data_IF_003267503587
#
_entry.id   IF_003267503587
#
_cell.length_a   1.000
_cell.length_b   1.000
_cell.length_c   1.000
_cell.angle_alpha   90.00
_cell.angle_beta   90.00
_cell.angle_gamma   90.00
#
_symmetry.space_group_name_H-M   'P 1'
#
loop_
_entity.id
_entity.type
_entity.pdbx_description
1 polymer ?
#
# COMPACT_ATOMS: atom_id res chain seq x y z
N UNK A 1 -0.33 14.52 -2.30
CA UNK A 1 1.11 13.60 -2.73
C UNK A 1 0.61 12.54 -3.72
N UNK A 2 0.10 12.20 -4.75
CA UNK A 2 0.24 11.14 -5.54
C UNK A 2 1.95 10.40 -5.64
N UNK A 3 2.06 9.35 -5.69
CA UNK A 3 3.52 8.80 -5.85
C UNK A 3 3.00 8.11 -7.18
N UNK A 4 3.90 7.78 -8.05
CA UNK A 4 3.65 6.54 -9.25
C UNK A 4 4.82 6.17 -9.23
N UNK A 5 5.03 4.70 -9.01
CA UNK A 5 6.46 3.69 -9.68
C UNK A 5 6.20 2.24 -9.40
N UNK A 6 6.97 2.03 -10.22
CA UNK A 6 7.47 0.72 -11.10
C UNK A 6 5.85 -0.02 -12.39
N UNK A 7 6.15 -0.23 -12.87
CA UNK A 7 5.01 -0.95 -14.01
C UNK A 7 5.47 -2.35 -13.97
N UNK A 8 4.64 -3.37 -13.17
CA UNK A 8 5.74 -4.57 -13.48
C UNK A 8 4.54 -5.64 -14.28
N UNK A 9 5.17 -6.08 -15.53
CA UNK A 9 4.93 -6.68 -16.78
C UNK A 9 4.77 -7.90 -16.49
N UNK A 10 5.02 -8.42 -15.79
CA UNK A 10 4.61 -10.01 -14.86
C UNK A 10 5.46 -11.24 -15.38
N UNK A 11 6.43 -11.34 -16.86
CA UNK A 11 7.15 -12.01 -16.90
C UNK A 11 7.67 -11.74 -18.02
N UNK A 12 7.70 -10.40 -19.10
CA UNK A 12 7.95 -10.91 -20.57
C UNK A 12 8.75 -9.29 -20.29
N UNK A 13 10.90 -9.41 -19.65
CA UNK A 13 11.51 -8.49 -19.98
C UNK A 13 11.37 -7.07 -19.42
N UNK A 14 10.77 -6.42 -18.68
CA UNK A 14 11.34 -5.70 -17.47
C UNK A 14 11.76 -4.57 -17.72
N UNK A 15 10.71 -4.13 -18.72
CA UNK A 15 10.86 -2.47 -18.45
C UNK A 15 10.09 -1.27 -19.66
N UNK A 16 9.58 -2.26 -20.72
CA UNK A 16 8.80 -1.70 -21.80
C UNK A 16 7.60 -1.05 -21.05
N UNK A 17 6.82 -1.34 -19.92
CA UNK A 17 6.20 -0.96 -19.42
C UNK A 17 6.25 0.30 -18.31
N UNK A 18 7.57 0.71 -17.90
CA UNK A 18 7.73 1.55 -17.17
C UNK A 18 8.94 2.58 -18.14
N UNK A 19 9.34 2.54 -19.27
CA UNK A 19 10.02 3.14 -19.91
C UNK A 19 8.65 4.13 -20.79
N UNK A 20 7.67 3.58 -20.82
CA UNK A 20 6.26 4.17 -21.81
C UNK A 20 5.93 5.13 -20.35
N UNK A 21 5.82 4.51 -19.55
CA UNK A 21 5.22 5.26 -18.29
C UNK A 21 6.37 7.16 -17.85
N UNK A 22 7.20 6.51 -17.98
CA UNK A 22 8.62 7.46 -18.08
C UNK A 22 8.46 8.43 -18.89
N UNK A 23 8.44 7.85 -20.39
CA UNK A 23 8.00 9.26 -21.33
C UNK A 23 6.67 10.31 -21.38
N UNK A 24 5.60 9.13 -20.23
CA UNK A 24 4.68 10.08 -21.06
C UNK A 24 4.20 10.76 -19.77
N UNK A 25 5.26 10.34 -18.46
CA UNK A 25 5.18 11.52 -17.13
C UNK A 25 6.38 12.50 -17.79
N UNK A 26 7.38 12.12 -18.64
CA UNK A 26 8.16 13.28 -18.79
C UNK A 26 7.33 14.67 -19.49
N UNK A 27 6.56 14.16 -20.68
CA UNK A 27 5.90 14.46 -21.76
C UNK A 27 5.54 15.48 -21.00
N UNK A 28 4.37 14.94 -19.85
CA UNK A 28 3.44 15.83 -19.39
C UNK A 28 4.44 16.87 -17.74
N UNK A 29 5.31 16.78 -17.96
CA UNK A 29 6.42 17.81 -17.26
C UNK A 29 6.27 17.24 -15.66
N UNK A 30 6.06 16.01 -15.73
CA UNK A 30 6.05 15.66 -14.11
C UNK A 30 7.21 15.42 -13.24
N UNK A 31 7.50 15.44 -12.04
CA UNK A 31 8.57 15.44 -11.67
C UNK A 31 9.24 13.96 -11.56
N UNK A 32 10.35 13.73 -11.73
CA UNK A 32 10.66 12.46 -11.35
C UNK A 32 11.64 12.37 -10.59
N UNK A 33 11.89 11.03 -9.67
CA UNK A 33 13.36 10.38 -9.18
C UNK A 33 13.99 9.47 -9.72
N UNK A 34 15.00 9.37 -10.15
CA UNK A 34 15.79 8.51 -10.70
C UNK A 34 16.83 7.57 -10.03
N UNK A 35 17.45 8.59 -8.78
CA UNK A 35 18.28 8.06 -7.98
C UNK A 35 17.49 8.19 -6.42
N UNK A 36 17.84 6.92 -6.15
CA UNK A 36 17.53 6.60 -4.72
C UNK A 36 17.71 7.64 -3.74
N UNK A 37 19.09 7.80 -3.91
CA UNK A 37 19.85 8.85 -2.71
C UNK A 37 18.98 10.09 -2.60
N UNK A 38 18.11 10.60 -3.72
CA UNK A 38 17.19 11.93 -3.65
C UNK A 38 16.32 11.47 -2.64
N UNK A 39 15.92 10.45 -2.40
CA UNK A 39 14.57 10.37 -1.46
C UNK A 39 15.34 9.91 0.11
N UNK A 40 16.71 10.03 0.44
CA UNK A 40 17.06 9.95 1.55
C UNK A 40 17.18 11.40 2.35
N UNK A 41 16.18 11.34 3.32
CA UNK A 41 15.84 12.90 4.27
C UNK A 41 15.03 13.68 3.71
N UNK A 42 14.54 13.19 2.24
CA UNK A 42 13.18 13.73 1.72
C UNK A 42 11.84 13.90 2.27
N UNK A 43 11.76 15.06 3.34
CA UNK A 43 11.10 15.07 4.13
C UNK A 43 9.52 15.34 3.13
N UNK A 44 8.16 14.64 3.74
CA UNK A 44 6.76 15.19 2.91
C UNK A 44 6.54 16.34 2.56
N UNK A 45 7.11 17.33 2.95
CA UNK A 45 6.81 18.70 2.30
C UNK A 45 8.22 19.63 1.44
N UNK A 46 9.43 18.58 1.57
CA UNK A 46 9.91 18.82 0.41
C UNK A 46 9.41 18.33 -0.67
N UNK A 47 8.99 16.81 -0.69
CA UNK A 47 8.26 15.85 -1.20
C UNK A 47 7.66 16.33 -2.36
N UNK A 48 6.14 17.31 -1.79
CA UNK A 48 5.11 17.89 -2.39
C UNK A 48 5.92 18.95 -2.84
N UNK A 49 6.28 19.85 -2.52
CA UNK A 49 6.60 21.14 -3.27
C UNK A 49 7.72 20.72 -4.39
N UNK A 50 8.67 19.32 -4.47
CA UNK A 50 8.90 18.63 -5.39
C UNK A 50 8.21 18.29 -6.32
N UNK A 51 6.99 17.84 -6.21
CA UNK A 51 5.77 17.03 -6.71
C UNK A 51 4.85 18.15 -7.74
N UNK A 52 4.73 19.62 -7.39
CA UNK A 52 3.77 20.47 -8.12
C UNK A 52 4.02 20.72 -9.58
N UNK A 53 2.66 20.56 -9.71
CA UNK A 53 2.64 20.24 -11.46
C UNK A 53 2.12 21.97 -12.36
N UNK A 54 2.54 22.24 -13.15
CA UNK A 54 1.56 23.61 -13.53
C UNK A 54 0.09 23.48 -13.82
N UNK A 55 0.11 22.13 -14.18
CA UNK A 55 -1.69 22.18 -14.62
C UNK A 55 -2.61 22.35 -12.79
N UNK A 56 -1.77 22.22 -11.76
CA UNK A 56 -2.65 21.78 -10.53
C UNK A 56 -2.17 20.47 -9.91
N UNK A 57 -2.20 20.50 -8.68
CA UNK A 57 -1.96 19.37 -8.13
C UNK A 57 -0.77 18.63 -7.65
N UNK A 58 -0.44 17.97 -7.08
CA UNK A 58 0.51 17.55 -6.53
C UNK A 58 1.36 15.95 -6.99
N UNK A 59 2.29 15.50 -7.82
CA UNK A 59 2.49 14.15 -8.24
C UNK A 59 4.12 14.16 -8.70
N UNK A 60 4.41 12.79 -7.88
CA UNK A 60 5.73 12.55 -8.25
C UNK A 60 6.11 11.33 -8.42
N UNK A 61 7.04 11.04 -9.34
CA UNK A 61 7.12 10.16 -10.12
C UNK A 61 8.46 8.96 -9.60
N UNK A 62 8.26 7.65 -8.95
CA UNK A 62 9.68 7.29 -8.25
C UNK A 62 9.90 6.09 -9.13
N UNK A 63 11.25 5.39 -9.50
CA UNK A 63 11.18 4.23 -9.94
C UNK A 63 12.12 3.54 -9.96
N UNK A 64 12.79 2.40 -9.52
CA UNK A 64 13.81 1.61 -9.50
C UNK A 64 13.87 2.20 -7.50
N UNK A 65 13.40 2.75 -6.61
CA UNK A 65 13.11 3.55 -5.84
C UNK A 65 12.24 2.77 -4.56
N UNK A 66 11.58 2.23 -4.47
CA UNK A 66 10.37 1.04 -3.98
C UNK A 66 10.71 -0.15 -4.06
N UNK A 67 10.69 -1.12 -2.60
CA UNK A 67 10.98 -2.29 -2.23
C UNK A 67 9.53 -3.02 -1.89
N UNK A 68 8.52 -3.24 -2.68
CA UNK A 68 7.17 -3.98 -2.37
C UNK A 68 7.25 -5.12 -1.45
N UNK A 69 6.66 -5.50 -1.15
CA UNK A 69 6.20 -6.62 -0.25
C UNK A 69 5.10 -7.56 0.09
N UNK A 70 5.14 -7.56 -1.97
CA UNK A 70 3.82 -8.45 -2.07
C UNK A 70 3.61 -9.87 -1.67
N UNK A 71 2.34 -10.28 -1.27
CA UNK A 71 2.30 -11.85 -0.63
C UNK A 71 0.94 -12.04 -0.95
N UNK A 72 0.82 -13.06 -1.93
CA UNK A 72 -0.16 -13.39 -2.62
C UNK A 72 -1.28 -14.25 -1.47
N UNK A 73 -0.63 -14.43 0.26
CA UNK A 73 -1.68 -15.02 0.98
C UNK A 73 -2.70 -13.70 1.48
N UNK A 74 -1.98 -12.51 1.42
CA UNK A 74 -3.05 -11.62 2.21
C UNK A 74 -4.08 -11.22 1.49
N UNK A 75 -5.00 -11.47 1.12
CA UNK A 75 -5.91 -11.43 0.01
C UNK A 75 -7.42 -11.53 1.61
N UNK A 76 -8.45 -10.33 0.99
CA UNK A 76 -9.50 -10.61 1.47
C UNK A 76 -10.32 -11.50 1.57
N UNK A 77 -10.57 -12.47 0.40
CA UNK A 77 -11.37 -13.68 0.37
C UNK A 77 -10.23 -14.71 -0.35
N UNK A 78 -10.93 -16.12 0.03
CA UNK A 78 -10.09 -16.85 -0.51
C UNK A 78 -10.26 -18.59 0.13
N UNK A 79 -9.42 -19.11 0.25
CA UNK A 79 -9.72 -20.85 0.98
C UNK A 79 -8.01 -20.97 1.76
N UNK A 80 -8.48 -21.56 2.95
CA UNK A 80 -7.40 -22.00 3.79
C UNK A 80 -6.73 -23.27 2.81
N UNK A 81 -5.37 -23.14 2.46
CA UNK A 81 -5.21 -24.45 1.68
C UNK A 81 -5.21 -25.95 1.88
N UNK A 82 -5.33 -25.99 2.86
CA UNK A 82 -5.71 -27.15 3.78
C UNK A 82 -6.99 -27.78 4.08
N UNK A 83 -7.66 -26.76 4.18
CA UNK A 83 -9.11 -27.13 4.32
C UNK A 83 -10.12 -26.88 3.49
N UNK A 84 -9.39 -26.20 2.05
CA UNK A 84 -10.44 -25.16 1.40
C UNK A 84 -11.92 -24.99 2.03
N UNK A 85 -11.49 -24.17 3.34
CA UNK A 85 -12.58 -23.61 3.91
C UNK A 85 -12.62 -22.00 3.47
N UNK A 86 -13.61 -21.62 3.05
CA UNK A 86 -13.71 -20.18 2.38
C UNK A 86 -13.41 -19.40 3.72
N UNK A 87 -12.95 -18.29 3.09
CA UNK A 87 -12.79 -17.03 3.86
C UNK A 87 -13.28 -15.65 3.85
N UNK A 88 -13.32 -14.59 4.75
CA UNK A 88 -13.28 -13.19 3.96
C UNK A 88 -12.96 -12.45 5.07
N UNK A 89 -12.74 -10.77 4.50
CA UNK A 89 -12.37 -9.90 5.51
C UNK A 89 -12.90 -9.02 6.44
N UNK A 90 -14.20 -9.19 6.11
CA UNK A 90 -15.72 -8.74 6.56
C UNK A 90 -16.83 -9.83 7.04
N UNK A 91 -17.34 -9.60 8.02
CA UNK A 91 -18.92 -9.87 9.12
C UNK A 91 -20.20 -9.30 8.34
N UNK A 92 -20.59 -9.49 7.40
CA UNK A 92 -21.57 -9.32 6.77
C UNK A 92 -22.91 -10.08 6.33
N UNK A 93 -22.40 -11.18 6.88
CA UNK A 93 -23.47 -12.48 6.50
C UNK A 93 -23.39 -12.71 5.16
N UNK A 94 -22.49 -12.53 4.12
CA UNK A 94 -22.24 -12.81 2.91
C UNK A 94 -21.77 -13.99 3.23
N UNK A 95 -20.51 -14.42 4.04
CA UNK A 95 -19.80 -15.68 3.61
C UNK A 95 -20.41 -16.15 5.09
N UNK A 96 -20.04 -17.39 5.01
CA UNK A 96 -20.53 -18.67 5.46
C UNK A 96 -20.23 -19.04 6.68
N UNK A 97 -19.49 -18.44 7.29
CA UNK A 97 -18.70 -18.30 8.92
C UNK A 97 -18.32 -16.83 9.08
N UNK A 98 -18.14 -16.56 10.40
CA UNK A 98 -17.47 -15.48 10.26
C UNK A 98 -16.15 -16.04 10.84
N UNK A 99 -15.43 -15.69 9.80
CA UNK A 99 -13.62 -15.93 9.46
C UNK A 99 -12.85 -14.42 9.33
N UNK A 100 -13.13 -13.86 9.68
CA UNK A 100 -12.39 -12.24 9.26
C UNK A 100 -11.04 -12.07 10.16
N UNK A 101 -11.44 -12.51 11.39
CA UNK A 101 -10.17 -12.81 12.27
C UNK A 101 -8.71 -13.61 11.43
N UNK A 102 -8.99 -14.47 10.72
CA UNK A 102 -7.95 -15.18 10.29
C UNK A 102 -7.21 -14.10 8.61
N UNK A 103 -7.91 -13.68 8.01
CA UNK A 103 -7.02 -12.63 7.18
C UNK A 103 -6.33 -11.27 7.73
N UNK A 104 -7.46 -10.60 9.06
CA UNK A 104 -6.66 -10.15 9.62
C UNK A 104 -5.39 -10.51 10.56
N UNK A 105 -5.60 -11.20 11.07
CA UNK A 105 -4.49 -11.45 11.25
C UNK A 105 -2.92 -12.19 10.97
N UNK A 106 -2.95 -12.56 9.30
CA UNK A 106 -2.39 -12.53 8.43
C UNK A 106 -1.41 -11.36 8.15
N UNK A 107 -2.69 -10.67 8.10
CA UNK A 107 -2.10 -8.49 7.59
C UNK A 107 -1.22 -8.24 8.69
N UNK A 108 -2.14 -8.17 10.12
CA UNK A 108 -1.53 -7.54 11.14
C UNK A 108 0.26 -8.40 11.10
N UNK A 109 0.27 -9.50 11.43
CA UNK A 109 2.03 -10.10 11.50
C UNK A 109 2.48 -9.19 10.67
N UNK A 110 2.24 -9.56 9.16
CA UNK A 110 2.87 -8.85 7.97
C UNK A 110 3.37 -7.42 8.25
N UNK A 111 2.03 -6.85 8.51
CA UNK A 111 2.01 -5.02 8.51
C UNK A 111 3.53 -5.07 10.19
N UNK A 112 3.14 -6.05 11.02
CA UNK A 112 3.86 -5.44 12.52
C UNK A 112 5.56 -6.00 11.91
N UNK A 113 5.32 -7.25 11.39
CA UNK A 113 6.63 -7.97 10.70
C UNK A 113 7.45 -7.44 10.13
N UNK A 114 6.98 -6.44 8.89
CA UNK A 114 7.19 -5.36 8.00
C UNK A 114 8.11 -4.43 8.32
N UNK A 115 6.83 -3.38 9.25
CA UNK A 115 7.43 -2.14 9.82
C UNK A 115 8.72 -2.26 11.04
N UNK A 116 8.43 -3.37 11.94
CA UNK A 116 9.48 -4.15 12.44
C UNK A 116 11.00 -3.63 11.86
N UNK A 117 11.09 -4.11 10.90
CA UNK A 117 12.50 -4.47 10.33
C UNK A 117 13.09 -3.07 9.73
N UNK A 118 14.42 -2.88 10.67
CA UNK A 118 14.61 -1.64 10.58
C UNK A 118 15.52 -1.63 9.12
N UNK A 119 15.24 -0.63 8.50
CA UNK A 119 15.10 -0.43 7.00
C UNK A 119 16.91 -0.08 6.62
N UNK A 120 17.22 0.23 7.63
CA UNK A 120 18.96 0.84 7.45
C UNK A 120 19.71 0.10 6.74
N UNK A 121 19.96 0.61 5.58
CA UNK A 121 21.05 0.85 4.63
C UNK A 121 20.76 0.80 3.26
N UNK A 122 19.63 0.37 2.60
CA UNK A 122 19.55 0.62 1.11
C UNK A 122 19.09 2.23 0.67
N UNK A 123 20.45 3.14 0.71
CA UNK A 123 20.62 4.15 -0.46
C UNK A 123 19.89 4.95 -0.82
N UNK A 124 18.73 5.36 0.31
CA UNK A 124 17.79 5.73 -0.14
C UNK A 124 16.25 5.29 -0.48
N UNK A 125 16.24 3.81 -0.85
CA UNK A 125 14.87 3.07 -1.14
C UNK A 125 13.77 3.25 0.21
N UNK A 126 12.73 3.94 -0.31
CA UNK A 126 11.42 3.20 -0.03
C UNK A 126 11.04 2.26 0.64
N UNK A 127 10.47 1.89 1.54
CA UNK A 127 10.28 0.40 2.18
C UNK A 127 8.67 0.41 2.40
N UNK A 128 7.91 -0.37 1.50
CA UNK A 128 6.63 -0.51 1.36
C UNK A 128 6.05 -1.09 2.00
N UNK A 129 5.42 -0.53 3.12
CA UNK A 129 4.67 -1.06 3.96
C UNK A 129 2.93 -1.14 3.18
N UNK A 130 2.48 -2.46 3.11
CA UNK A 130 1.68 -2.37 2.12
C UNK A 130 0.06 -2.83 3.14
N UNK A 131 -0.55 -1.75 3.06
CA UNK A 131 -1.75 -2.10 4.21
C UNK A 131 -3.14 -1.98 3.61
N UNK A 132 -3.04 -3.23 2.34
CA UNK A 132 -4.22 -3.41 1.37
C UNK A 132 -4.36 -4.66 1.55
N UNK A 133 -5.38 -4.96 1.24
CA UNK A 133 -5.84 -6.26 0.66
C UNK A 133 -5.29 -6.31 -0.70
N UNK A 134 -4.47 -7.76 -0.92
CA UNK A 134 -3.77 -7.97 -2.15
C UNK A 134 -5.11 -8.93 -2.52
N UNK A 135 -4.48 -8.96 -4.35
CA UNK A 135 -5.43 -9.82 -5.12
C UNK A 135 -4.44 -10.91 -5.29
N UNK A 136 -5.02 -12.07 -5.79
CA UNK A 136 -4.56 -13.49 -6.15
C UNK A 136 -5.64 -13.90 -7.13
N UNK A 137 -5.22 -14.94 -8.08
CA UNK A 137 -6.39 -15.65 -8.44
C UNK A 137 -7.72 -15.87 -8.11
N UNK A 138 -7.21 -17.19 -7.27
CA UNK A 138 -8.37 -17.38 -6.08
C UNK A 138 -9.17 -16.04 -5.53
N UNK A 139 -8.67 -15.64 -5.38
CA UNK A 139 -9.35 -14.17 -4.44
C UNK A 139 -9.92 -13.45 -5.20
N UNK A 140 -9.85 -13.51 -6.06
CA UNK A 140 -10.64 -12.86 -7.61
C UNK A 140 -11.58 -13.49 -8.28
N UNK A 141 -11.52 -15.02 -7.99
CA UNK A 141 -12.71 -15.37 -8.13
C UNK A 141 -13.68 -15.67 -7.07
N UNK A 142 -13.18 -15.87 -5.82
CA UNK A 142 -13.97 -15.48 -4.40
C UNK A 142 -14.94 -14.39 -4.47
N UNK A 143 -14.26 -13.21 -4.56
CA UNK A 143 -14.62 -12.00 -4.56
C UNK A 143 -15.82 -11.69 -5.53
N UNK A 144 -15.40 -12.52 -6.86
CA UNK A 144 -16.48 -12.28 -7.68
C UNK A 144 -18.16 -13.41 -7.27
N UNK A 145 -17.49 -14.58 -6.75
CA UNK A 145 -19.02 -15.20 -6.17
C UNK A 145 -19.90 -15.06 -5.09
N UNK A 146 -18.72 -13.33 -4.51
CA UNK A 146 -19.49 -12.74 -3.27
C UNK A 146 -19.53 -11.35 -3.36
N UNK A 147 -19.78 -11.05 -4.76
CA UNK A 147 -20.41 -9.95 -5.40
C UNK A 147 -19.04 -8.89 -4.92
N UNK A 148 -18.16 -8.88 -4.54
CA UNK A 148 -17.30 -7.97 -4.08
C UNK A 148 -16.44 -7.60 -4.94
N UNK A 149 -15.48 -6.57 -4.50
CA UNK A 149 -14.37 -5.75 -5.02
C UNK A 149 -13.68 -5.64 -3.70
N UNK A 150 -12.10 -4.89 -4.45
CA UNK A 150 -11.21 -4.53 -3.69
C UNK A 150 -12.10 -3.14 -3.09
N UNK A 151 -12.00 -2.85 -3.83
CA UNK A 151 -12.88 -1.26 -2.85
C UNK A 151 -13.49 -1.65 -1.97
N UNK A 152 -14.80 -2.48 -2.12
CA UNK A 152 -15.86 -3.37 -1.37
C UNK A 152 -15.09 -3.85 0.02
N UNK A 153 -14.23 -4.81 -0.46
CA UNK A 153 -13.01 -5.54 0.66
C UNK A 153 -12.87 -4.48 1.96
N UNK A 154 -12.31 -3.20 1.28
CA UNK A 154 -11.61 -2.18 2.37
C UNK A 154 -12.60 -1.75 2.74
N UNK A 155 -13.55 -1.23 2.21
CA UNK A 155 -14.80 -0.40 2.77
C UNK A 155 -15.70 -1.59 3.93
N UNK A 156 -15.59 -2.76 4.07
CA UNK A 156 -16.57 -3.76 4.51
C UNK A 156 -15.33 -4.26 5.90
N UNK A 157 -14.34 -4.19 5.36
CA UNK A 157 -13.45 -5.03 6.21
C UNK A 157 -12.97 -3.56 7.37
N UNK A 158 -12.88 -2.54 6.87
CA UNK A 158 -13.02 -1.28 7.94
C UNK A 158 -11.26 -0.96 7.74
N UNK A 159 -10.53 -1.62 6.58
CA UNK A 159 -9.00 -1.66 6.73
C UNK A 159 -8.73 -0.28 7.50
N UNK A 160 -8.72 1.06 6.60
CA UNK A 160 -7.96 1.57 6.65
C UNK A 160 -8.29 2.64 8.10
N UNK A 161 -9.49 2.40 8.87
CA UNK A 161 -9.59 2.78 10.08
C UNK A 161 -9.04 2.21 11.08
N UNK A 162 -8.70 0.75 10.77
CA UNK A 162 -7.78 -0.12 11.61
C UNK A 162 -6.20 0.07 11.63
N UNK A 163 -6.06 0.64 10.46
CA UNK A 163 -4.87 0.81 9.70
C UNK A 163 -4.01 2.18 10.69
N UNK A 164 -5.00 3.46 10.61
CA UNK A 164 -4.74 4.36 11.33
C UNK A 164 -4.49 4.67 12.78
N UNK A 165 -5.37 3.63 13.19
CA UNK A 165 -5.10 3.09 14.68
C UNK A 165 -4.04 2.63 14.91
N UNK A 166 -3.20 1.82 13.93
CA UNK A 166 -2.11 0.55 14.09
C UNK A 166 -1.39 1.88 14.16
N UNK A 167 -1.07 3.17 13.75
CA UNK A 167 -0.39 3.79 13.68
C UNK A 167 -0.65 5.00 14.69
N UNK A 168 -1.61 5.22 14.67
CA UNK A 168 -1.57 6.25 16.09
C UNK A 168 -1.12 5.44 17.52
N UNK A 169 -1.27 3.62 17.63
CA UNK A 169 -1.02 3.28 18.88
C UNK A 169 0.52 3.31 18.83
N UNK A 170 1.58 3.51 17.88
CA UNK A 170 2.67 3.09 17.60
C UNK A 170 3.06 1.89 17.11
N UNK A 171 1.97 0.55 16.82
CA UNK A 171 2.07 -0.73 16.58
C UNK A 171 3.27 -0.71 15.27
N UNK A 172 3.61 0.29 14.51
CA UNK A 172 4.28 0.44 13.13
C UNK A 172 5.25 1.39 13.29
N UNK A 173 6.30 1.17 13.92
CA UNK A 173 7.01 2.08 14.45
C UNK A 173 8.09 2.59 13.33
N UNK A 174 8.54 1.27 12.16
CA UNK A 174 9.09 2.26 11.16
C UNK A 174 8.34 2.06 9.36
N UNK A 175 7.56 3.23 9.00
CA UNK A 175 7.25 3.80 8.29
C UNK A 175 7.76 4.68 7.01
N UNK A 176 7.93 4.22 6.23
CA UNK A 176 8.39 5.70 5.38
C UNK A 176 7.45 5.29 3.72
N UNK A 177 6.84 4.43 3.71
CA UNK A 177 5.51 4.45 2.66
C UNK A 177 4.82 3.60 3.13
N UNK A 178 3.71 3.56 3.32
CA UNK A 178 2.33 3.45 3.53
C UNK A 178 1.29 3.57 2.39
N UNK A 179 1.26 1.80 1.75
CA UNK A 179 -0.05 1.96 0.91
C UNK A 179 -1.21 1.40 1.23
N UNK A 180 -2.16 2.04 0.90
CA UNK A 180 -3.49 1.93 1.48
C UNK A 180 -4.52 1.54 0.13
N UNK A 181 -5.89 0.28 0.56
CA UNK A 181 -6.64 0.51 -0.40
C UNK A 181 -7.47 1.53 -0.70
N UNK A 182 -8.43 1.93 -1.53
CA UNK A 182 -9.51 2.77 -1.11
C UNK A 182 -9.25 3.73 -0.80
N UNK A 183 -8.32 5.31 -0.85
CA UNK A 183 -8.01 6.42 -0.17
C UNK A 183 -9.06 7.25 -0.14
N UNK A 184 -10.53 7.20 -0.31
CA UNK A 184 -11.60 7.71 -0.53
C UNK A 184 -12.01 7.37 0.95
N UNK A 185 -11.91 6.18 1.40
CA UNK A 185 -12.81 6.04 2.44
C UNK A 185 -11.55 5.31 3.87
N UNK A 186 -11.67 6.05 4.69
CA UNK A 186 -10.85 6.14 5.40
C UNK A 186 -8.95 6.41 5.04
N UNK A 187 -9.19 6.90 4.14
CA UNK A 187 -7.58 7.14 3.53
C UNK A 187 -7.06 8.56 4.12
N UNK A 188 -8.29 9.60 4.81
CA UNK A 188 -7.98 10.75 5.32
C UNK A 188 -7.17 10.46 6.75
N UNK A 189 -7.95 9.60 7.39
CA UNK A 189 -7.80 9.20 8.49
C UNK A 189 -6.47 8.31 9.15
N UNK A 190 -5.99 7.75 8.03
CA UNK A 190 -4.58 7.07 7.79
C UNK A 190 -3.55 8.50 7.73
N UNK A 191 -3.53 9.29 7.27
CA UNK A 191 -2.53 10.10 6.83
C UNK A 191 -2.86 11.42 7.73
N UNK A 192 -3.69 11.86 8.19
CA UNK A 192 -3.66 12.11 10.01
C UNK A 192 -3.14 11.57 11.25
N UNK A 193 -3.12 10.07 10.73
CA UNK A 193 -2.27 9.43 11.99
C UNK A 193 -1.24 9.34 11.59
N UNK A 194 -0.72 9.45 10.59
CA UNK A 194 1.13 9.29 9.91
C UNK A 194 1.56 10.64 10.48
N UNK A 195 1.11 11.43 9.97
CA UNK A 195 1.27 13.51 10.48
C UNK A 195 1.58 12.97 12.06
N UNK A 196 0.13 12.58 12.52
CA UNK A 196 0.55 12.93 14.57
C UNK A 196 1.88 12.03 14.91
N UNK A 197 2.25 11.02 14.21
CA UNK A 197 2.95 10.56 14.60
C UNK A 197 4.67 10.84 14.32
N UNK A 198 5.43 11.52 13.02
CA UNK A 198 5.72 11.86 12.37
C UNK A 198 6.50 13.30 13.86
N UNK A 199 4.75 14.08 14.31
CA UNK A 199 5.28 15.13 15.22
C UNK A 199 5.92 14.85 16.41
N UNK A 200 5.45 13.20 17.44
CA UNK A 200 5.50 13.22 18.13
C UNK A 200 7.12 11.96 18.09
N UNK A 201 7.41 11.67 17.48
CA UNK A 201 8.41 11.06 16.84
C UNK A 201 10.37 12.49 16.68
N UNK A 202 9.66 13.29 16.81
CA UNK A 202 10.29 14.87 17.11
C UNK A 202 11.45 14.95 15.84
N UNK A 203 10.78 14.10 14.26
CA UNK A 203 11.91 14.38 12.80
C UNK A 203 11.38 15.58 12.41
#
# INVERSE_FOLDING_TARGET
LLLVGNCDDGDAGSGACELRAMEILEAEGVPMIHDCGDLEGLTVSAARARATMKSGGELLAIFGCRSANYDATLTCSGYEREKIDPYTCYTDGSAPRNTSSYPYGRLVESLETTSSKRTGSSKGKLWELQAIWQEAADSVAMGMLYRSSLLKDERRSNLNTYVAQMVQTGALPNVNLLLVNNACYGGQEVADAVKLNEKLLGA
#
